data_IF_194180902716
#
_entry.id   IF_194180902716
#
_cell.length_a   1.000
_cell.length_b   1.000
_cell.length_c   1.000
_cell.angle_alpha   90.00
_cell.angle_beta   90.00
_cell.angle_gamma   90.00
#
_symmetry.space_group_name_H-M   'P 1'
#
loop_
_entity.id
_entity.type
_entity.pdbx_description
1 polymer ?
#
# COMPACT_ATOMS: atom_id res chain seq x y z
N UNK A 1 19.89 -18.25 11.47
CA UNK A 1 20.11 -16.69 11.52
C UNK A 1 18.62 -15.79 11.93
N UNK A 2 18.52 -14.69 12.54
CA UNK A 2 17.48 -14.06 12.65
C UNK A 2 17.41 -12.98 11.72
N UNK A 3 16.06 -12.75 11.16
CA UNK A 3 15.78 -12.32 9.78
C UNK A 3 14.79 -10.94 10.89
N UNK A 4 13.94 -10.61 11.92
CA UNK A 4 13.67 -9.71 11.98
C UNK A 4 14.17 -9.75 14.28
N UNK A 5 15.13 -8.76 14.63
CA UNK A 5 15.24 -8.49 15.93
C UNK A 5 14.20 -8.05 16.19
N UNK A 6 13.05 -7.44 15.97
CA UNK A 6 11.57 -6.83 16.68
C UNK A 6 10.60 -7.82 17.10
N UNK A 7 10.96 -8.73 16.28
CA UNK A 7 9.49 -9.81 16.64
C UNK A 7 10.74 -11.06 16.60
N UNK A 8 11.59 -11.58 17.14
CA UNK A 8 12.77 -12.71 17.03
C UNK A 8 12.45 -13.41 15.78
N UNK A 9 12.02 -13.09 14.62
CA UNK A 9 11.44 -13.93 13.39
C UNK A 9 12.85 -14.87 12.56
N UNK A 10 13.32 -16.21 12.47
CA UNK A 10 14.65 -16.49 11.84
C UNK A 10 14.10 -16.59 10.18
N UNK A 11 15.01 -16.70 9.91
CA UNK A 11 15.23 -17.54 8.31
C UNK A 11 14.42 -18.38 7.80
N UNK A 12 14.86 -19.78 8.74
CA UNK A 12 13.65 -20.62 8.85
C UNK A 12 12.16 -20.53 8.76
N UNK A 13 11.57 -19.86 9.36
CA UNK A 13 10.23 -19.27 9.40
C UNK A 13 9.72 -18.17 8.56
N UNK A 14 10.63 -17.89 7.78
CA UNK A 14 10.61 -16.41 6.41
C UNK A 14 10.49 -18.24 5.37
N UNK A 15 11.25 -18.99 5.56
CA UNK A 15 11.53 -19.94 4.42
C UNK A 15 9.97 -20.57 4.78
N UNK A 16 9.66 -21.48 5.94
CA UNK A 16 8.20 -22.52 6.08
C UNK A 16 7.35 -21.67 5.74
N UNK A 17 7.22 -20.03 6.07
CA UNK A 17 5.86 -19.45 5.40
C UNK A 17 5.67 -19.49 4.18
N UNK A 18 6.94 -19.32 3.40
CA UNK A 18 7.10 -19.06 1.74
C UNK A 18 6.54 -20.37 1.16
N UNK A 19 6.89 -21.34 1.95
CA UNK A 19 6.37 -22.69 1.33
C UNK A 19 4.95 -23.03 1.69
N UNK A 20 4.63 -22.68 2.93
CA UNK A 20 2.87 -22.05 3.37
C UNK A 20 2.35 -21.53 2.22
N UNK A 21 2.84 -20.83 1.14
CA UNK A 21 2.41 -19.59 0.14
C UNK A 21 2.68 -18.08 0.66
N UNK A 22 3.39 -17.90 1.43
CA UNK A 22 3.32 -16.61 1.68
C UNK A 22 4.81 -16.20 1.06
N UNK A 23 4.21 -16.13 -0.64
CA UNK A 23 5.06 -15.50 -1.65
C UNK A 23 5.33 -14.20 -1.24
N UNK A 24 5.29 -13.36 -0.46
CA UNK A 24 5.62 -12.07 -0.29
C UNK A 24 5.84 -10.98 0.74
N UNK A 25 6.64 -10.45 0.84
CA UNK A 25 7.04 -9.32 2.56
C UNK A 25 5.58 -9.41 2.97
N UNK A 26 4.63 -8.82 2.29
CA UNK A 26 3.47 -8.41 2.91
C UNK A 26 2.97 -9.56 3.36
N UNK A 27 2.70 -10.71 2.56
CA UNK A 27 2.08 -12.08 3.07
C UNK A 27 2.85 -12.61 4.40
N UNK A 28 4.34 -12.42 4.65
CA UNK A 28 5.36 -12.87 5.27
C UNK A 28 4.68 -11.69 6.62
N UNK A 29 4.45 -10.98 6.61
CA UNK A 29 4.34 -9.44 7.69
C UNK A 29 2.94 -9.89 8.38
N UNK A 30 1.73 -10.63 7.17
CA UNK A 30 0.92 -11.40 8.00
C UNK A 30 0.76 -12.54 8.86
N UNK A 31 1.60 -13.19 8.53
CA UNK A 31 2.04 -14.60 8.75
C UNK A 31 2.67 -14.73 10.13
N UNK A 32 3.31 -14.16 10.32
CA UNK A 32 4.56 -13.49 11.37
C UNK A 32 4.79 -12.53 11.81
N UNK A 33 4.48 -11.40 11.54
CA UNK A 33 4.30 -10.21 11.80
C UNK A 33 6.03 -9.37 11.39
N UNK A 34 6.56 -9.83 10.77
CA UNK A 34 7.95 -9.06 10.23
C UNK A 34 7.76 -8.17 9.29
N UNK A 35 8.44 -6.88 10.06
CA UNK A 35 8.40 -5.54 9.18
C UNK A 35 7.30 -4.78 9.18
N UNK A 36 6.63 -5.02 10.39
CA UNK A 36 5.28 -4.11 10.71
C UNK A 36 5.51 -3.36 11.97
N UNK A 37 6.81 -3.69 12.79
CA UNK A 37 7.57 -2.45 13.29
C UNK A 37 8.45 -1.29 12.65
N UNK A 38 9.97 -1.44 12.69
CA UNK A 38 11.04 -0.65 12.33
C UNK A 38 11.33 -0.99 10.58
N UNK A 39 10.70 -1.86 10.10
CA UNK A 39 10.52 -2.28 8.84
C UNK A 39 11.96 -2.67 7.75
N UNK A 40 13.17 -2.72 8.94
CA UNK A 40 14.46 -2.86 8.58
C UNK A 40 14.79 -4.36 8.10
N UNK A 41 13.67 -5.37 8.37
CA UNK A 41 14.14 -6.93 7.53
C UNK A 41 13.16 -6.68 6.47
N UNK A 42 12.09 -5.98 6.15
CA UNK A 42 11.72 -6.30 5.03
C UNK A 42 12.22 -6.48 3.33
N UNK A 43 13.53 -5.58 3.34
CA UNK A 43 14.61 -5.94 2.23
C UNK A 43 15.07 -7.05 2.24
N UNK A 44 15.60 -7.41 3.88
CA UNK A 44 16.22 -9.05 3.77
C UNK A 44 15.23 -10.39 2.95
N UNK A 45 14.11 -9.72 3.44
CA UNK A 45 13.07 -10.80 3.39
C UNK A 45 12.54 -10.95 1.45
N UNK A 46 12.59 -9.59 1.22
CA UNK A 46 12.41 -9.87 0.16
C UNK A 46 13.54 -10.21 -1.47
N UNK A 47 15.21 -10.72 -0.71
CA UNK A 47 15.97 -11.08 -1.31
C UNK A 47 16.03 -12.71 -0.83
N UNK A 48 15.34 -13.01 0.45
CA UNK A 48 15.10 -14.07 0.52
C UNK A 48 14.34 -14.92 0.12
N UNK A 49 13.00 -14.75 -0.45
CA UNK A 49 12.14 -14.72 -1.75
C UNK A 49 12.37 -14.69 -2.98
N UNK A 50 14.12 -14.12 -3.42
CA UNK A 50 14.14 -14.39 -4.83
C UNK A 50 13.31 -13.13 -5.32
N UNK A 51 12.91 -12.11 -4.41
CA UNK A 51 12.40 -10.66 -5.41
C UNK A 51 13.53 -9.64 -5.66
N UNK A 52 14.75 -9.95 -5.35
CA UNK A 52 16.12 -9.19 -5.22
C UNK A 52 16.36 -8.22 -6.55
N UNK A 53 15.75 -8.68 -7.62
CA UNK A 53 16.60 -7.87 -8.64
C UNK A 53 15.52 -6.66 -9.48
N UNK A 54 14.21 -6.39 -8.53
CA UNK A 54 13.43 -5.64 -9.01
C UNK A 54 13.97 -3.95 -8.82
N UNK A 55 14.89 -3.08 -9.61
CA UNK A 55 15.14 -1.95 -9.42
C UNK A 55 13.97 -1.18 -8.48
N UNK A 56 14.11 -0.40 -7.05
CA UNK A 56 13.83 0.59 -6.52
C UNK A 56 12.21 1.08 -6.42
N UNK A 57 12.13 1.35 -7.28
CA UNK A 57 10.79 2.45 -7.43
C UNK A 57 9.44 2.32 -8.24
N UNK A 58 8.84 1.69 -8.91
CA UNK A 58 7.73 1.25 -9.45
C UNK A 58 6.51 1.00 -9.02
N UNK A 59 6.54 0.59 -7.50
CA UNK A 59 5.51 0.22 -6.86
C UNK A 59 4.85 0.90 -5.37
N UNK A 60 6.52 2.29 -5.15
CA UNK A 60 5.49 3.14 -3.76
C UNK A 60 4.90 4.16 -4.48
N UNK A 61 5.06 4.43 -5.85
CA UNK A 61 4.53 5.48 -5.85
C UNK A 61 2.98 4.89 -6.12
N UNK A 62 2.31 3.60 -6.06
CA UNK A 62 1.30 3.19 -6.31
C UNK A 62 0.28 3.69 -4.59
N UNK A 63 0.75 4.00 -3.80
CA UNK A 63 0.87 4.78 -3.14
C UNK A 63 -0.06 5.86 -3.71
N UNK A 64 -0.94 5.47 -4.58
CA UNK A 64 -2.27 6.57 -4.92
C UNK A 64 -3.00 7.02 -3.53
N UNK A 65 -2.36 8.33 -3.00
CA UNK A 65 -3.30 8.38 -2.02
C UNK A 65 -4.41 8.45 -1.98
N UNK A 66 -5.63 7.49 -1.78
CA UNK A 66 -7.01 7.29 -1.23
C UNK A 66 -7.07 8.84 -0.78
N UNK A 67 -6.64 9.38 -0.34
CA UNK A 67 -6.68 11.31 -0.12
C UNK A 67 -7.47 12.29 -1.64
N UNK A 68 -6.47 11.65 -2.46
CA UNK A 68 -6.75 12.53 -3.96
C UNK A 68 -8.87 11.98 -4.15
N UNK A 69 -8.83 11.14 -3.95
CA UNK A 69 -10.31 10.70 -4.13
C UNK A 69 -11.24 11.41 -3.21
N UNK A 70 -11.08 11.92 -1.90
CA UNK A 70 -11.72 12.52 -1.08
C UNK A 70 -11.77 14.21 -1.34
N UNK A 71 -10.22 14.47 -1.52
CA UNK A 71 -10.46 16.01 -1.74
C UNK A 71 -10.79 16.35 -3.62
N UNK A 72 -11.14 15.65 -4.14
CA UNK A 72 -11.73 15.97 -5.36
C UNK A 72 -13.57 16.01 -5.75
N UNK A 73 -14.04 16.19 -4.10
CA UNK A 73 -15.65 16.33 -4.66
C UNK A 73 -15.67 18.00 -3.95
N UNK A 74 -14.78 19.00 -3.89
CA UNK A 74 -14.73 20.38 -3.53
C UNK A 74 -15.39 21.26 -4.83
N UNK A 75 -14.97 20.78 -6.20
CA UNK A 75 -15.02 21.79 -7.40
C UNK A 75 -15.98 20.77 -8.51
N UNK A 76 -16.88 20.94 -8.33
CA UNK A 76 -18.04 20.51 -9.38
C UNK A 76 -19.37 21.23 -8.75
N UNK A 77 -19.94 21.51 -8.31
CA UNK A 77 -21.18 22.08 -7.93
C UNK A 77 -20.93 23.16 -8.36
N UNK A 78 -21.02 24.30 -9.63
CA UNK A 78 -21.31 25.14 -10.45
C UNK A 78 -21.38 25.29 -11.54
N UNK A 79 -22.95 24.87 -12.04
CA UNK A 79 -23.88 24.82 -12.93
C UNK A 79 -24.89 24.07 -13.45
N UNK A 80 -25.91 24.65 -12.47
CA UNK A 80 -27.20 24.02 -13.00
C UNK A 80 -27.72 25.34 -13.20
N UNK A 81 -28.06 26.02 -14.29
CA UNK A 81 -28.32 27.37 -14.67
C UNK A 81 -30.02 27.20 -14.74
N UNK A 82 -30.28 28.40 -13.61
CA UNK A 82 -31.51 28.62 -13.24
C UNK A 82 -31.61 30.17 -13.99
N UNK A 83 -32.17 29.14 -15.47
CA UNK A 83 -32.74 30.59 -16.22
C UNK A 83 -34.22 31.01 -15.64
N UNK A 84 -34.78 32.12 -14.74
CA UNK A 84 -35.34 33.13 -14.99
C UNK A 84 -35.49 34.28 -15.52
N UNK A 85 -35.60 33.32 -17.04
CA UNK A 85 -35.60 34.36 -18.44
C UNK A 85 -37.70 34.78 -17.87
N UNK A 86 -37.42 36.14 -17.80
CA UNK A 86 -38.33 36.95 -17.09
C UNK A 86 -40.21 36.32 -18.20
N UNK A 87 -41.23 36.55 -17.54
CA UNK A 87 -42.35 36.91 -17.87
C UNK A 87 -42.52 38.28 -17.00
N UNK A 88 -42.88 39.50 -17.45
CA UNK A 88 -43.20 41.00 -17.31
C UNK A 88 -44.42 40.49 -17.08
N UNK A 89 -44.94 41.83 -16.06
CA UNK A 89 -46.11 42.52 -15.92
C UNK A 89 -47.63 42.14 -16.90
N UNK A 90 -48.69 42.14 -16.57
CA UNK A 90 -49.58 42.37 -16.33
C UNK A 90 -50.99 42.36 -15.08
#
# INVERSE_FOLDING_TARGET
MYVCSCFGITEQQVKKHAEDGACTPRQIASACKAGTDCGSCVRRIQALLGRGSCPRRELADQGKSVLSEVLGQADRREAVGHGTSGREAA
#
